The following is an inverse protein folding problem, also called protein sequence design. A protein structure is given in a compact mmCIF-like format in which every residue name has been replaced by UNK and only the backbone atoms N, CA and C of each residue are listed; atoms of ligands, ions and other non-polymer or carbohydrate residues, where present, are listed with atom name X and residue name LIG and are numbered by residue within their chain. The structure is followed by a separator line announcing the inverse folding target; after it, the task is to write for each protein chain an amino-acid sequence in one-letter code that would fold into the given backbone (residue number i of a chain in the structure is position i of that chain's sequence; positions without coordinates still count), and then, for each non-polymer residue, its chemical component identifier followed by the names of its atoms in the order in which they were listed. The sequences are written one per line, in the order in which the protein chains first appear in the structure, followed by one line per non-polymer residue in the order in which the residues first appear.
data_IF_379469744534
#
_entry.id   IF_379469744534
#
_cell.length_a   1.000
_cell.length_b   1.000
_cell.length_c   1.000
_cell.angle_alpha   90.00
_cell.angle_beta   90.00
_cell.angle_gamma   90.00
#
_symmetry.space_group_name_H-M   'P 1'
#
loop_
_entity.id
_entity.type
_entity.pdbx_description
1 polymer ?
#
# COMPACT_ATOMS: atom_id res chain seq x y z
N UNK A 1 -31.67 -3.65 -59.77
CA UNK A 1 -30.85 -3.09 -59.13
C UNK A 1 -30.48 -4.56 -58.51
N UNK A 2 -29.00 -5.26 -58.72
CA UNK A 2 -28.48 -6.45 -57.88
C UNK A 2 -28.34 -5.70 -56.93
N UNK A 3 -27.81 -6.82 -55.80
CA UNK A 3 -27.31 -5.88 -55.04
C UNK A 3 -25.75 -6.76 -54.91
N UNK A 4 -24.63 -5.72 -54.36
CA UNK A 4 -23.18 -6.21 -55.26
C UNK A 4 -22.78 -7.73 -54.53
N UNK A 5 -22.16 -8.61 -54.53
CA UNK A 5 -22.09 -9.79 -53.98
C UNK A 5 -20.55 -9.80 -53.52
N UNK A 6 -19.80 -8.38 -53.45
CA UNK A 6 -18.54 -8.45 -52.89
C UNK A 6 -18.47 -7.68 -51.36
N UNK A 7 -19.23 -7.55 -50.56
CA UNK A 7 -19.71 -7.21 -49.07
C UNK A 7 -19.07 -8.23 -48.14
N UNK A 8 -18.01 -8.71 -48.55
CA UNK A 8 -17.17 -9.42 -47.20
C UNK A 8 -17.71 -8.48 -45.69
N UNK A 9 -18.19 -9.71 -45.66
CA UNK A 9 -18.56 -9.66 -43.86
C UNK A 9 -17.27 -9.64 -43.09
N UNK A 10 -16.96 -7.92 -42.86
CA UNK A 10 -15.97 -7.86 -41.81
C UNK A 10 -16.23 -8.48 -40.66
N UNK A 11 -15.04 -9.59 -40.24
CA UNK A 11 -15.22 -10.23 -38.83
C UNK A 11 -15.60 -9.75 -37.80
N UNK A 12 -16.47 -9.75 -36.60
CA UNK A 12 -16.63 -9.08 -35.82
C UNK A 12 -14.98 -8.96 -35.18
N UNK A 13 -15.00 -7.58 -34.35
CA UNK A 13 -13.91 -7.47 -33.54
C UNK A 13 -13.69 -8.50 -32.78
N UNK A 14 -12.52 -9.33 -32.02
CA UNK A 14 -12.60 -10.15 -30.93
C UNK A 14 -11.72 -9.26 -30.27
N UNK A 15 -12.32 -9.34 -28.86
CA UNK A 15 -12.32 -8.91 -27.55
C UNK A 15 -11.57 -9.47 -26.80
N UNK A 16 -10.07 -9.29 -26.72
CA UNK A 16 -9.72 -10.42 -25.39
C UNK A 16 -10.39 -9.80 -23.98
N UNK A 17 -10.77 -10.60 -23.52
CA UNK A 17 -10.88 -9.78 -22.18
C UNK A 17 -10.62 -11.12 -21.41
N UNK A 18 -9.40 -11.03 -20.14
CA UNK A 18 -8.77 -11.75 -19.32
C UNK A 18 -9.03 -13.25 -19.54
N UNK A 19 -8.54 -13.45 -20.76
CA UNK A 19 -7.97 -14.85 -21.33
C UNK A 19 -8.86 -15.77 -21.85
N UNK A 20 -9.79 -15.31 -21.51
CA UNK A 20 -11.23 -16.01 -22.26
C UNK A 20 -11.72 -15.07 -23.81
N UNK A 21 -11.55 -16.04 -24.29
CA UNK A 21 -12.57 -15.47 -25.71
C UNK A 21 -14.07 -15.18 -25.83
N UNK A 22 -14.29 -13.83 -25.86
CA UNK A 22 -16.28 -14.33 -25.87
C UNK A 22 -16.61 -14.10 -27.41
N UNK A 23 -16.93 -14.97 -27.86
CA UNK A 23 -17.56 -15.09 -29.24
C UNK A 23 -18.95 -13.98 -29.12
N UNK A 24 -18.76 -12.98 -29.36
CA UNK A 24 -20.08 -11.94 -28.95
C UNK A 24 -21.07 -12.67 -30.96
N UNK A 25 -22.59 -12.90 -29.93
CA UNK A 25 -23.51 -12.44 -31.44
C UNK A 25 -23.16 -11.80 -32.59
N UNK A 26 -23.61 -12.14 -33.73
CA UNK A 26 -23.58 -11.18 -34.73
C UNK A 26 -24.83 -10.31 -34.27
N UNK A 27 -24.39 -9.17 -34.32
CA UNK A 27 -26.00 -7.81 -34.19
C UNK A 27 -25.48 -7.30 -32.85
N UNK A 28 -25.40 -7.40 -31.52
CA UNK A 28 -25.44 -7.07 -30.36
C UNK A 28 -24.02 -6.43 -30.15
N UNK A 29 -23.60 -5.10 -30.15
CA UNK A 29 -22.89 -4.32 -29.64
C UNK A 29 -22.92 -4.55 -28.21
N UNK A 30 -21.82 -5.55 -27.50
CA UNK A 30 -22.03 -6.12 -25.99
C UNK A 30 -20.90 -4.77 -26.03
N UNK A 31 -21.61 -3.76 -25.18
CA UNK A 31 -20.51 -2.54 -24.08
C UNK A 31 -19.97 -3.32 -23.28
N UNK A 32 -18.47 -3.83 -23.20
CA UNK A 32 -17.57 -4.14 -22.34
C UNK A 32 -17.29 -3.01 -21.62
N UNK A 33 -18.13 -3.26 -20.30
CA UNK A 33 -17.63 -2.62 -19.32
C UNK A 33 -16.60 -2.86 -18.84
N UNK A 34 -15.39 -2.25 -18.99
CA UNK A 34 -13.94 -2.62 -18.68
C UNK A 34 -14.17 -2.66 -17.07
N UNK A 35 -14.08 -3.58 -16.44
CA UNK A 35 -14.44 -3.71 -15.08
C UNK A 35 -12.88 -3.10 -14.59
N UNK A 36 -12.55 -2.21 -13.98
CA UNK A 36 -11.49 -1.69 -13.54
C UNK A 36 -11.28 -2.96 -11.98
N UNK A 37 -10.54 -3.41 -11.57
CA UNK A 37 -10.26 -3.93 -11.16
C UNK A 37 -10.34 -3.14 -9.58
N UNK A 38 -11.16 -3.27 -8.36
CA UNK A 38 -10.95 -2.40 -7.28
C UNK A 38 -10.07 -2.70 -6.27
N UNK A 39 -9.21 -3.82 -6.06
CA UNK A 39 -7.89 -4.57 -5.54
C UNK A 39 -7.15 -2.96 -5.14
N UNK A 40 -6.68 -2.26 -5.73
CA UNK A 40 -5.42 -1.13 -5.80
C UNK A 40 -6.68 -0.25 -4.44
N UNK A 41 -7.61 -0.03 -4.65
CA UNK A 41 -8.22 1.14 -3.61
C UNK A 41 -8.22 0.25 -2.35
N UNK A 42 -8.46 -1.23 -2.94
CA UNK A 42 -9.01 -1.88 -0.96
C UNK A 42 -7.57 -1.72 -0.32
N UNK A 43 -6.74 -2.16 -1.03
CA UNK A 43 -4.67 -2.57 -0.47
C UNK A 43 -4.59 -1.02 0.02
N UNK A 44 -5.14 0.07 -0.43
CA UNK A 44 -4.26 1.39 -0.31
C UNK A 44 -5.52 2.13 0.97
N UNK A 45 -6.74 1.83 0.89
CA UNK A 45 -7.60 2.33 2.31
C UNK A 45 -6.82 1.78 3.43
N UNK A 46 -6.86 0.29 3.43
CA UNK A 46 -6.78 -0.68 4.57
C UNK A 46 -4.51 -0.32 4.81
N UNK A 47 -3.97 -0.18 4.05
CA UNK A 47 -2.78 0.73 4.47
C UNK A 47 -2.30 2.01 5.01
N UNK A 48 -3.81 2.77 4.65
CA UNK A 48 -3.91 4.09 4.88
C UNK A 48 -4.81 3.90 6.56
N UNK A 49 -5.00 2.71 6.69
CA UNK A 49 -5.73 2.61 8.21
C UNK A 49 -4.58 2.47 9.13
N UNK A 50 -4.16 1.10 8.67
CA UNK A 50 -2.82 0.82 9.61
C UNK A 50 -1.80 1.93 9.64
N UNK A 51 -1.83 2.69 8.55
CA UNK A 51 -0.61 4.61 8.99
C UNK A 51 -1.43 5.37 9.85
N UNK A 52 -2.53 5.14 9.86
CA UNK A 52 -3.52 6.07 11.03
C UNK A 52 -3.26 5.87 12.28
N UNK A 53 -3.12 4.34 12.53
CA UNK A 53 -2.57 4.10 14.02
C UNK A 53 -1.40 3.89 14.18
N UNK A 54 -0.50 3.96 13.43
CA UNK A 54 0.71 4.42 13.57
C UNK A 54 1.00 5.68 13.85
N UNK A 55 0.06 6.84 13.13
CA UNK A 55 -0.10 8.36 14.13
C UNK A 55 -0.49 8.42 15.47
N UNK A 56 -1.40 7.63 15.45
CA UNK A 56 -2.34 7.64 16.72
C UNK A 56 -1.17 7.32 18.39
N UNK A 57 -0.17 5.81 17.53
CA UNK A 57 0.79 5.41 18.56
C UNK A 57 1.92 6.59 18.69
N UNK A 58 2.45 7.19 17.57
CA UNK A 58 3.46 8.48 17.75
C UNK A 58 2.76 9.37 18.18
N UNK A 59 1.85 9.76 18.41
CA UNK A 59 0.82 10.70 19.43
C UNK A 59 1.28 10.27 20.87
N UNK A 60 1.09 9.30 21.13
CA UNK A 60 0.83 8.49 22.04
C UNK A 60 2.66 8.23 22.78
N UNK A 61 3.24 8.47 22.17
CA UNK A 61 4.65 7.72 22.66
C UNK A 61 5.47 9.45 23.02
N UNK A 62 4.85 10.56 21.85
CA UNK A 62 5.56 12.02 22.49
C UNK A 62 4.61 12.36 23.67
N UNK A 63 3.76 12.15 23.57
CA UNK A 63 2.95 12.50 24.98
C UNK A 63 3.75 12.13 26.31
N UNK A 64 3.05 10.83 26.41
CA UNK A 64 3.85 9.75 26.61
C UNK A 64 5.23 10.17 27.41
N UNK A 65 6.17 10.48 26.84
CA UNK A 65 7.46 10.99 26.74
C UNK A 65 7.33 12.37 27.44
N UNK A 66 6.51 13.33 27.16
CA UNK A 66 6.49 14.58 27.40
C UNK A 66 6.21 14.87 29.00
N UNK A 67 5.16 13.71 29.36
CA UNK A 67 4.29 13.69 31.00
C UNK A 67 5.73 12.81 31.69
N UNK A 68 6.38 11.69 31.33
CA UNK A 68 7.41 11.75 32.21
C UNK A 68 8.55 12.69 32.20
N UNK A 69 8.75 13.21 31.38
CA UNK A 69 9.98 13.97 31.43
C UNK A 69 10.15 15.45 32.71
N UNK A 70 8.19 15.53 32.53
CA UNK A 70 7.66 16.51 33.39
C UNK A 70 7.91 16.61 34.52
N UNK A 71 7.99 14.96 35.35
CA UNK A 71 6.99 14.20 36.35
C UNK A 71 8.95 13.93 36.82
N UNK A 72 9.78 13.49 36.49
CA UNK A 72 11.09 12.43 36.71
C UNK A 72 11.98 13.16 36.53
N UNK A 73 12.95 14.07 37.29
CA UNK A 73 14.24 14.65 37.05
C UNK A 73 15.29 14.84 36.13
N UNK A 74 16.53 14.92 35.87
CA UNK A 74 17.27 15.07 34.83
C UNK A 74 17.38 13.92 33.65
N UNK A 75 17.57 12.28 34.77
CA UNK A 75 17.57 11.41 34.21
C UNK A 75 16.05 11.18 33.02
N UNK A 76 14.84 11.23 33.84
CA UNK A 76 13.69 11.33 33.01
C UNK A 76 13.48 12.17 31.94
N UNK A 77 14.27 13.43 32.17
CA UNK A 77 14.44 14.34 31.07
C UNK A 77 15.08 13.52 29.74
N UNK A 78 16.16 13.26 29.62
CA UNK A 78 16.71 12.90 29.05
C UNK A 78 16.06 11.92 27.92
N UNK A 79 15.53 10.78 29.19
CA UNK A 79 14.82 9.67 28.15
C UNK A 79 13.33 10.51 27.48
N UNK A 80 12.98 11.17 27.73
CA UNK A 80 11.43 11.95 27.32
C UNK A 80 12.36 12.32 26.11
N UNK A 81 13.85 13.24 25.83
CA UNK A 81 13.88 13.64 24.92
C UNK A 81 13.74 12.04 23.71
N UNK A 82 14.40 11.21 24.00
CA UNK A 82 14.89 10.11 23.16
C UNK A 82 13.35 9.65 22.81
N UNK A 83 12.04 9.36 23.44
CA UNK A 83 11.16 8.30 23.24
C UNK A 83 10.05 9.95 22.70
N UNK A 84 10.08 11.13 23.06
CA UNK A 84 10.16 12.33 21.63
C UNK A 84 10.19 11.78 20.65
N UNK A 85 11.62 12.26 20.37
CA UNK A 85 12.50 11.88 19.05
C UNK A 85 11.98 10.21 17.85
N UNK A 86 11.54 9.56 18.85
CA UNK A 86 11.00 8.31 18.26
C UNK A 86 10.00 8.28 18.23
N UNK A 87 8.61 9.35 18.88
CA UNK A 87 7.46 9.22 18.48
C UNK A 87 7.06 10.40 16.89
N UNK A 88 8.17 11.26 17.32
CA UNK A 88 8.07 12.25 16.04
C UNK A 88 9.34 11.40 14.66
N UNK A 89 9.67 10.44 14.83
CA UNK A 89 9.99 9.87 13.56
C UNK A 89 8.65 9.06 12.76
N UNK A 90 8.39 8.51 14.22
CA UNK A 90 6.85 7.63 13.66
C UNK A 90 5.78 8.31 12.92
N UNK A 91 6.04 9.63 13.74
CA UNK A 91 5.03 10.44 12.87
C UNK A 91 4.96 10.76 11.42
N UNK A 92 6.33 10.95 11.83
CA UNK A 92 7.08 11.69 10.00
C UNK A 92 6.31 10.12 9.02
N UNK A 93 7.43 8.93 9.58
CA UNK A 93 7.02 7.95 8.87
C UNK A 93 5.60 7.28 8.29
N UNK A 94 4.73 7.51 9.54
CA UNK A 94 3.18 7.62 9.20
C UNK A 94 2.46 8.34 8.32
N UNK A 95 2.85 9.49 8.04
CA UNK A 95 2.30 10.42 7.24
C UNK A 95 2.72 10.28 5.87
N UNK A 96 4.17 9.83 5.90
CA UNK A 96 4.55 9.43 4.14
C UNK A 96 4.06 8.05 3.72
N UNK A 97 3.71 6.95 4.69
CA UNK A 97 2.65 5.70 4.71
C UNK A 97 1.22 6.42 4.03
N UNK A 98 0.76 7.00 4.55
CA UNK A 98 -0.56 7.76 4.37
C UNK A 98 -0.73 8.10 3.16
N UNK A 99 0.47 9.18 2.59
CA UNK A 99 0.60 9.55 1.00
C UNK A 99 0.78 8.35 0.33
N UNK A 100 1.60 7.54 0.43
CA UNK A 100 1.71 6.20 -0.03
C UNK A 100 0.34 5.15 -0.59
N UNK A 101 -0.38 5.14 0.37
CA UNK A 101 -1.75 4.92 0.81
C UNK A 101 -2.66 5.30 -0.38
N UNK A 102 -2.43 6.32 -0.45
CA UNK A 102 -3.63 7.61 -1.57
C UNK A 102 -2.98 7.04 -2.65
N UNK A 103 -1.83 7.31 -3.02
CA UNK A 103 -1.00 6.24 -4.26
C UNK A 103 -1.62 5.53 -4.43
N UNK A 104 -1.16 4.55 -3.70
CA UNK A 104 -1.86 2.98 -4.25
C UNK A 104 -3.32 2.94 -4.42
N UNK A 105 -4.36 3.43 -3.50
CA UNK A 105 -5.86 3.57 -4.19
C UNK A 105 -5.99 4.58 -5.78
N UNK A 106 -5.21 5.56 -5.57
CA UNK A 106 -5.02 6.02 -7.05
C UNK A 106 -4.60 4.92 -8.15
N UNK A 107 -4.08 4.44 -8.06
CA UNK A 107 -3.36 3.36 -8.89
C UNK A 107 -1.91 3.36 -9.47
N UNK A 108 -0.87 4.23 -8.66
CA UNK A 108 0.41 4.49 -9.35
C UNK A 108 0.87 3.93 -8.76
N UNK A 109 2.20 2.64 -9.47
CA UNK A 109 2.25 2.35 -9.37
C UNK A 109 4.00 2.81 -8.05
N UNK A 110 4.51 4.39 -8.11
CA UNK A 110 5.17 4.92 -7.49
C UNK A 110 4.43 4.62 -5.73
N UNK A 111 3.07 4.22 -5.91
CA UNK A 111 3.11 4.14 -3.60
C UNK A 111 3.39 3.04 -3.27
N UNK A 112 3.26 2.34 -4.37
CA UNK A 112 3.44 0.39 -3.74
C UNK A 112 5.05 0.44 -3.90
N UNK A 113 5.84 1.48 -4.32
CA UNK A 113 7.39 1.22 -4.12
C UNK A 113 7.58 1.54 -3.26
N UNK A 114 6.84 3.06 -2.56
CA UNK A 114 7.14 4.00 -1.44
C UNK A 114 6.85 2.74 -0.22
N UNK A 115 5.77 1.97 -0.32
CA UNK A 115 5.39 1.40 0.84
C UNK A 115 6.17 0.49 1.00
N UNK A 116 6.86 -0.30 0.30
CA UNK A 116 8.19 -1.23 0.17
C UNK A 116 9.38 -0.75 0.94
N UNK A 117 9.42 0.43 0.34
CA UNK A 117 11.22 1.32 1.18
C UNK A 117 10.71 1.33 2.89
N UNK A 118 9.20 2.09 2.93
CA UNK A 118 9.36 2.20 4.33
C UNK A 118 8.74 0.51 5.40
N UNK A 119 8.60 -0.11 4.73
CA UNK A 119 8.22 -1.14 5.39
C UNK A 119 9.44 -1.95 5.83
N UNK A 120 10.52 -1.91 4.89
CA UNK A 120 11.71 -2.24 4.62
C UNK A 120 12.79 -1.45 5.56
N UNK A 121 12.61 0.08 5.60
CA UNK A 121 13.14 0.96 6.71
C UNK A 121 12.50 0.88 7.97
N UNK A 122 11.23 0.22 8.29
CA UNK A 122 10.74 0.07 9.45
C UNK A 122 11.55 -1.51 10.02
N UNK A 123 11.27 -2.34 9.31
CA UNK A 123 12.25 -3.49 9.49
C UNK A 123 13.65 -3.46 10.06
N UNK A 124 14.42 -2.57 9.13
CA UNK A 124 16.14 -2.58 9.31
C UNK A 124 15.75 -1.36 10.29
N UNK A 125 15.48 -0.42 11.36
CA UNK A 125 15.35 0.24 12.06
C UNK A 125 14.93 -0.67 13.25
N UNK A 126 13.99 -1.93 13.13
CA UNK A 126 13.66 -2.72 14.66
C UNK A 126 15.01 -3.46 14.67
N UNK A 127 15.28 -3.81 13.84
CA UNK A 127 16.66 -4.91 14.10
C UNK A 127 17.71 -3.89 14.41
N UNK A 128 18.10 -2.87 13.80
CA UNK A 128 18.83 -1.89 14.79
C UNK A 128 18.22 -1.63 15.78
N UNK A 129 17.39 -1.24 16.23
CA UNK A 129 16.96 -1.24 17.95
C UNK A 129 17.21 -2.19 18.90
N UNK A 130 16.64 -3.79 18.09
CA UNK A 130 17.17 -4.50 18.77
C UNK A 130 18.60 -4.94 19.39
N UNK A 131 19.26 -4.85 17.88
CA UNK A 131 20.76 -5.38 18.50
C UNK A 131 21.83 -4.05 19.17
N UNK A 132 21.47 -2.73 19.31
CA UNK A 132 21.92 -1.49 19.98
C UNK A 132 20.98 -1.48 21.17
N UNK A 133 19.83 -2.00 21.44
CA UNK A 133 19.17 -1.82 22.91
C UNK A 133 19.61 -3.30 23.41
N UNK A 134 20.14 -4.50 22.96
CA UNK A 134 20.44 -5.55 23.72
C UNK A 134 19.04 -6.19 23.45
N UNK A 135 18.03 -6.18 22.80
CA UNK A 135 16.70 -6.47 23.59
C UNK A 135 16.34 -7.64 22.07
N UNK A 136 15.73 -8.75 22.66
CA UNK A 136 15.17 -9.92 21.90
C UNK A 136 15.02 -8.96 20.35
N UNK A 137 15.35 -9.91 19.28
CA UNK A 137 14.65 -9.90 17.76
C UNK A 137 13.45 -9.56 17.83
N UNK A 138 12.02 -8.72 17.71
CA UNK A 138 11.03 -9.33 17.16
C UNK A 138 10.35 -10.12 16.30
N UNK A 139 10.46 -10.93 16.12
CA UNK A 139 10.42 -12.16 14.81
C UNK A 139 8.45 -12.04 14.75
N UNK A 140 7.75 -11.30 15.57
CA UNK A 140 6.55 -11.22 15.16
C UNK A 140 6.64 -9.94 14.25
N UNK A 141 7.18 -8.96 14.83
CA UNK A 141 6.70 -7.81 14.14
C UNK A 141 7.38 -7.71 12.84
N UNK A 142 8.54 -7.87 12.45
CA UNK A 142 9.31 -8.48 11.51
C UNK A 142 8.35 -9.70 10.09
N UNK A 143 7.61 -10.83 10.75
CA UNK A 143 6.65 -10.94 10.69
C UNK A 143 5.71 -10.55 9.85
N UNK A 144 4.77 -10.20 10.89
CA UNK A 144 3.98 -9.02 10.30
C UNK A 144 4.77 -8.30 9.32
N UNK A 145 5.86 -7.27 9.07
CA UNK A 145 5.58 -6.55 7.86
C UNK A 145 6.11 -7.03 6.88
N UNK A 146 6.84 -8.54 6.64
CA UNK A 146 6.68 -9.27 5.56
C UNK A 146 5.38 -9.59 5.10
N UNK A 147 4.67 -9.88 5.82
CA UNK A 147 3.02 -10.02 5.11
C UNK A 147 2.67 -8.80 4.61
N UNK A 148 2.89 -7.56 5.87
CA UNK A 148 2.05 -6.17 4.71
C UNK A 148 2.66 -5.95 3.75
N UNK A 149 4.20 -6.27 3.12
CA UNK A 149 4.46 -6.43 2.13
C UNK A 149 4.32 -7.08 1.11
N UNK A 150 3.90 -8.37 1.56
CA UNK A 150 3.42 -9.20 0.88
C UNK A 150 2.04 -8.36 -0.01
N UNK A 151 0.76 -8.24 1.31
CA UNK A 151 -0.12 -7.90 0.84
C UNK A 151 -0.09 -6.28 -0.17
N UNK A 152 0.73 -5.51 0.48
CA UNK A 152 0.89 -4.30 -0.26
C UNK A 152 1.08 -4.66 -1.93
N UNK A 153 2.21 -5.38 -2.04
CA UNK A 153 2.57 -6.49 -3.27
C UNK A 153 1.59 -6.92 -4.50
N UNK A 154 1.04 -7.19 -4.03
CA UNK A 154 -0.53 -7.61 -4.61
C UNK A 154 -1.24 -7.01 -5.79
N UNK A 155 -1.28 -5.94 -5.46
CA UNK A 155 -1.88 -5.14 -6.76
C UNK A 155 -0.76 -5.28 -8.03
N UNK A 156 0.71 -5.35 -7.89
CA UNK A 156 1.57 -5.73 -8.83
C UNK A 156 1.25 -6.78 -9.56
N UNK A 157 1.59 -7.53 -8.36
CA UNK A 157 1.41 -9.03 -8.72
C UNK A 157 0.05 -9.94 -9.92
N UNK A 158 -1.01 -9.29 -9.97
CA UNK A 158 -2.46 -9.36 -10.26
C UNK A 158 -2.36 -8.99 -11.30
N UNK A 159 -1.82 -9.61 -12.86
CA UNK A 159 -1.78 -8.67 -13.94
C UNK A 159 -3.48 -7.93 -14.56
N UNK A 160 -4.72 -7.94 -13.96
CA UNK A 160 -5.56 -7.63 -14.00
C UNK A 160 -5.36 -5.84 -13.68
N UNK A 161 -5.03 -5.89 -11.95
CA UNK A 161 -4.71 -5.04 -11.69
C UNK A 161 -3.29 -3.93 -12.10
N UNK A 162 -2.31 -4.64 -12.40
CA UNK A 162 -1.13 -4.10 -12.59
C UNK A 162 -1.45 -3.72 -14.28
N UNK A 163 -1.57 -3.89 -15.07
CA UNK A 163 -2.17 -3.25 -16.31
C UNK A 163 -2.97 -2.01 -16.41
N UNK A 164 -3.83 -1.58 -14.98
CA UNK A 164 -4.31 -0.51 -15.25
C UNK A 164 -3.61 0.49 -14.00
N UNK A 165 -2.31 0.00 -13.70
CA UNK A 165 -1.48 1.03 -12.70
C UNK A 165 -0.79 1.88 -13.27
N UNK A 166 -0.54 3.09 -13.09
CA UNK A 166 0.90 4.24 -13.73
C UNK A 166 2.04 4.37 -12.96
#
# INVERSE_FOLDING_TARGET
MQPDPNQTASAPPTVQVGGQMAQGFAGQQVMMIEQKSSLPIVVGVIFCLFQGLGILGGLAIVFGGALIGGIGGEEAAAAAGIFAGIGVLILLLSGIGIWSGVLIAQRKKLGVKIAWGLIAAGSILSILGSVLGEAPIDFVGLGCNGICALFVGIPLMISSASQHME
#
